data_IF_196492403661
#
_entry.id   IF_196492403661
#
_cell.length_a   1.000
_cell.length_b   1.000
_cell.length_c   1.000
_cell.angle_alpha   90.00
_cell.angle_beta   90.00
_cell.angle_gamma   90.00
#
_symmetry.space_group_name_H-M   'P 1'
#
loop_
_entity.id
_entity.type
_entity.pdbx_description
1 polymer ?
#
# COMPACT_ATOMS: atom_id res chain seq x y z
N UNK A 1 3.04 15.82 4.72
CA UNK A 1 2.46 14.73 6.11
C UNK A 1 1.25 13.76 4.58
N UNK A 2 1.35 12.74 5.71
CA UNK A 2 0.55 11.86 4.90
C UNK A 2 -1.29 11.30 4.90
N UNK A 3 -1.40 12.80 5.49
CA UNK A 3 -2.95 12.93 5.64
C UNK A 3 -3.43 13.12 4.71
N UNK A 4 -5.25 12.99 4.58
CA UNK A 4 -6.03 13.55 2.86
C UNK A 4 -6.40 11.97 2.18
N UNK A 5 -6.39 12.49 1.06
CA UNK A 5 -7.01 11.45 -0.25
C UNK A 5 -5.28 10.95 -0.84
N UNK A 6 -5.26 9.79 -1.13
CA UNK A 6 -4.65 9.38 -2.03
C UNK A 6 -5.16 8.03 -3.21
N UNK A 7 -4.64 7.98 -4.18
CA UNK A 7 -5.09 6.60 -4.86
C UNK A 7 -3.86 6.17 -4.86
N UNK A 8 -4.12 4.61 -4.90
CA UNK A 8 -3.08 3.13 -5.40
C UNK A 8 -2.67 2.94 -6.95
N UNK A 9 -1.39 3.56 -7.37
CA UNK A 9 -1.10 3.40 -8.42
C UNK A 9 -0.46 2.53 -8.45
N UNK A 10 0.70 1.74 -8.16
CA UNK A 10 0.89 0.24 -8.09
C UNK A 10 0.79 -0.25 -6.74
N UNK A 11 0.56 -1.72 -7.19
CA UNK A 11 1.21 -2.44 -6.04
C UNK A 11 2.15 -3.58 -6.46
N UNK A 12 2.91 -3.62 -5.64
CA UNK A 12 3.81 -5.12 -5.84
C UNK A 12 3.73 -6.24 -4.50
N UNK A 13 4.10 -7.19 -4.94
CA UNK A 13 4.19 -8.05 -3.76
C UNK A 13 4.20 -9.47 -3.82
N UNK A 14 5.34 -10.54 -3.39
CA UNK A 14 5.75 -12.05 -3.39
C UNK A 14 3.95 -12.75 -2.88
N UNK A 15 3.32 -11.96 -2.10
CA UNK A 15 2.55 -12.91 -1.45
C UNK A 15 1.53 -13.94 -1.84
N UNK A 16 1.19 -15.00 -1.84
CA UNK A 16 -0.24 -15.86 -2.57
C UNK A 16 -0.97 -15.12 -3.11
N UNK A 17 -1.95 -14.30 -2.16
CA UNK A 17 -2.73 -13.55 -2.43
C UNK A 17 -2.60 -12.76 -3.19
N UNK A 18 -1.41 -11.96 -3.50
CA UNK A 18 -1.84 -11.33 -4.87
C UNK A 18 -1.45 -11.75 -5.82
N UNK A 19 -0.80 -13.20 -5.87
CA UNK A 19 -0.52 -13.76 -7.39
C UNK A 19 -1.26 -14.27 -7.38
N UNK A 20 -2.64 -14.74 -6.52
CA UNK A 20 -4.33 -15.23 -7.11
C UNK A 20 -5.16 -14.38 -7.46
N UNK A 21 -5.24 -13.34 -6.57
CA UNK A 21 -5.70 -12.16 -7.08
C UNK A 21 -5.56 -10.39 -7.66
N UNK A 22 -3.98 -10.75 -8.28
CA UNK A 22 -3.15 -9.82 -9.22
C UNK A 22 -4.11 -9.21 -10.40
N UNK A 23 -5.28 -10.09 -11.20
CA UNK A 23 -5.89 -10.20 -12.47
C UNK A 23 -7.13 -9.20 -11.91
N UNK A 24 -7.83 -9.41 -10.77
CA UNK A 24 -8.79 -8.41 -10.08
C UNK A 24 -8.54 -6.98 -9.44
N UNK A 25 -7.36 -6.97 -9.16
CA UNK A 25 -7.24 -5.71 -8.32
C UNK A 25 -7.24 -4.42 -9.38
N UNK A 26 -7.63 -3.33 -9.31
CA UNK A 26 -7.98 -2.03 -9.60
C UNK A 26 -7.57 -0.56 -8.78
N UNK A 27 -7.39 0.79 -9.40
CA UNK A 27 -7.21 1.29 -8.58
C UNK A 27 -7.81 1.79 -7.44
N UNK A 28 -7.56 1.76 -5.72
CA UNK A 28 -8.47 2.20 -5.04
C UNK A 28 -8.06 3.95 -4.59
N UNK A 29 -9.14 3.94 -3.66
CA UNK A 29 -8.79 5.40 -2.91
C UNK A 29 -9.09 5.57 -1.87
N UNK A 30 -7.65 5.76 -0.77
CA UNK A 30 -7.23 5.93 0.39
C UNK A 30 -7.36 7.12 1.14
N UNK A 31 -8.07 7.33 2.16
CA UNK A 31 -8.12 8.36 2.74
C UNK A 31 -7.56 8.05 4.26
N UNK A 32 -6.50 9.20 4.39
CA UNK A 32 -5.65 8.53 5.98
C UNK A 32 -6.06 9.97 6.50
N UNK A 33 -6.06 9.58 7.48
CA UNK A 33 -6.46 10.67 9.32
C UNK A 33 -5.67 10.02 10.32
N UNK A 34 -5.22 11.39 10.75
CA UNK A 34 -4.34 11.09 12.37
C UNK A 34 -5.14 11.03 13.23
N UNK A 35 -4.80 10.34 14.31
CA UNK A 35 -5.25 10.38 15.66
C UNK A 35 -4.56 11.25 16.66
N UNK A 36 -5.43 11.94 17.57
CA UNK A 36 -4.39 12.70 18.66
C UNK A 36 -3.08 11.69 19.21
N UNK A 37 -3.20 10.87 19.13
CA UNK A 37 -1.53 9.90 19.71
C UNK A 37 -0.89 9.80 18.49
N UNK A 38 -1.51 10.03 17.12
CA UNK A 38 -0.25 10.39 16.12
C UNK A 38 -0.24 8.33 15.28
N UNK A 39 -1.28 8.01 15.65
CA UNK A 39 -1.40 6.54 14.57
C UNK A 39 -2.48 7.05 13.28
N UNK A 40 -2.42 6.28 12.36
CA UNK A 40 -3.13 6.78 11.29
C UNK A 40 -4.72 5.41 10.98
N UNK A 41 -5.62 6.14 10.99
CA UNK A 41 -6.42 5.62 10.26
C UNK A 41 -6.62 5.55 8.82
N UNK A 42 -6.62 4.09 8.13
CA UNK A 42 -6.49 4.23 6.62
C UNK A 42 -8.05 3.38 6.56
N UNK A 43 -8.54 4.05 5.90
CA UNK A 43 -9.94 4.13 4.71
C UNK A 43 -9.42 3.96 3.41
N UNK A 44 -9.48 2.70 2.86
CA UNK A 44 -9.44 2.00 1.61
C UNK A 44 -10.82 1.59 0.74
N UNK A 45 -11.16 2.56 -0.19
CA UNK A 45 -12.47 1.72 -1.04
C UNK A 45 -11.55 1.39 -2.48
N UNK A 46 -12.43 0.13 -2.86
CA UNK A 46 -11.92 -0.24 -4.01
C UNK A 46 -12.97 -0.90 -4.67
N UNK A 47 -13.16 -1.42 -6.01
CA UNK A 47 -14.27 -1.92 -6.89
C UNK A 47 -14.10 -3.36 -6.59
N UNK A 48 -15.64 -3.91 -6.54
CA UNK A 48 -15.13 -5.01 -6.54
C UNK A 48 -16.52 -5.97 -7.61
N UNK A 49 -16.27 -6.36 -8.53
CA UNK A 49 -17.39 -6.31 -9.63
C UNK A 49 -18.31 -4.82 -9.81
N UNK A 50 -19.74 -5.39 -9.48
CA UNK A 50 -20.50 -3.97 -9.49
C UNK A 50 -20.44 -3.23 -7.97
N UNK A 51 -19.98 -3.52 -7.56
CA UNK A 51 -20.13 -2.64 -5.83
C UNK A 51 -18.61 -1.87 -5.90
N UNK A 52 -18.45 -1.23 -5.12
CA UNK A 52 -17.73 -0.34 -4.25
C UNK A 52 -17.35 -1.65 -2.72
N UNK A 53 -16.41 -1.58 -2.07
CA UNK A 53 -16.20 -2.56 -0.98
C UNK A 53 -15.07 -1.26 -0.02
N UNK A 54 -15.27 -1.41 1.11
CA UNK A 54 -14.73 -0.31 1.68
C UNK A 54 -13.73 -1.19 2.55
N UNK A 55 -12.35 -0.66 3.42
CA UNK A 55 -11.67 -1.32 4.58
C UNK A 55 -11.48 -0.06 5.59
N UNK A 56 -11.50 -0.32 6.51
CA UNK A 56 -10.64 0.38 7.67
C UNK A 56 -9.72 -0.58 7.95
N UNK A 57 -8.41 0.31 8.59
CA UNK A 57 -7.59 -0.10 9.44
C UNK A 57 -7.15 1.18 10.15
N UNK A 58 -6.74 0.54 11.40
CA UNK A 58 -5.71 1.36 12.19
C UNK A 58 -3.99 1.02 12.23
N UNK A 59 -3.07 2.02 11.54
CA UNK A 59 -1.96 1.68 11.63
C UNK A 59 -1.19 2.63 13.39
N UNK A 60 -0.98 1.57 13.71
CA UNK A 60 -0.28 2.19 15.23
C UNK A 60 1.27 2.91 15.20
N UNK A 61 1.40 3.74 15.03
CA UNK A 61 2.70 4.73 15.39
C UNK A 61 3.56 3.64 16.02
N UNK A 62 4.91 3.90 15.29
CA UNK A 62 5.87 2.85 16.43
C UNK A 62 7.35 4.61 16.99
N UNK A 63 8.41 4.24 17.47
CA UNK A 63 9.40 5.22 17.73
C UNK A 63 10.23 5.63 16.60
N UNK A 64 10.01 5.23 15.78
CA UNK A 64 10.71 5.18 14.43
C UNK A 64 9.96 5.89 13.38
N UNK A 65 10.20 7.37 13.13
CA UNK A 65 9.26 7.72 12.25
C UNK A 65 8.72 7.39 11.22
N UNK A 66 7.82 7.64 10.45
CA UNK A 66 7.47 7.06 8.95
C UNK A 66 7.59 5.45 9.04
N UNK A 67 7.28 4.47 10.18
CA UNK A 67 7.27 3.82 10.77
C UNK A 67 5.99 3.27 11.42
N UNK A 68 4.66 2.25 11.00
CA UNK A 68 3.79 2.25 12.09
C UNK A 68 3.32 0.49 11.36
N UNK A 69 2.88 0.17 12.65
CA UNK A 69 2.26 -1.37 12.73
C UNK A 69 1.16 -1.74 12.55
N UNK A 70 0.50 -2.71 11.92
CA UNK A 70 -0.93 -3.20 12.22
C UNK A 70 -1.00 -4.97 12.15
N UNK A 71 -2.19 -5.10 12.80
CA UNK A 71 -2.57 -6.30 12.84
C UNK A 71 -3.90 -6.85 11.80
N UNK A 72 -3.74 -7.33 10.93
CA UNK A 72 -4.91 -7.49 10.55
C UNK A 72 -6.00 -8.82 11.16
N UNK A 73 -6.90 -8.21 11.67
CA UNK A 73 -7.69 -9.52 12.85
C UNK A 73 -8.22 -10.38 11.82
N UNK A 74 -8.64 -10.29 10.29
CA UNK A 74 -9.31 -10.94 9.88
C UNK A 74 -8.36 -12.06 9.30
N UNK A 75 -7.09 -11.55 9.03
CA UNK A 75 -5.93 -12.74 8.21
C UNK A 75 -5.08 -13.09 9.53
N UNK A 76 -5.20 -12.63 10.83
CA UNK A 76 -3.82 -13.11 11.64
C UNK A 76 -2.62 -12.18 11.25
N UNK A 77 -2.64 -11.89 10.20
CA UNK A 77 -1.00 -11.16 9.73
C UNK A 77 -0.94 -10.04 10.22
N UNK A 78 1.03 -10.09 10.61
CA UNK A 78 1.54 -8.36 11.28
C UNK A 78 2.18 -7.73 9.98
N UNK A 79 1.47 -6.70 9.85
CA UNK A 79 2.56 -5.59 9.26
C UNK A 79 3.31 -4.62 9.73
N UNK A 80 4.78 -4.76 9.26
CA UNK A 80 5.75 -3.61 9.33
C UNK A 80 5.64 -2.70 8.53
N UNK A 81 4.83 -1.65 8.12
CA UNK A 81 4.62 -0.33 7.12
C UNK A 81 5.54 0.46 7.80
N UNK A 82 6.23 0.78 6.51
CA UNK A 82 7.57 1.94 6.54
C UNK A 82 7.44 2.71 5.01
N UNK A 83 6.98 3.79 5.48
CA UNK A 83 7.19 5.37 4.41
C UNK A 83 8.37 5.31 3.99
N UNK A 84 8.55 5.06 3.18
CA UNK A 84 10.35 4.72 2.29
C UNK A 84 10.59 6.28 1.57
N UNK A 85 9.84 6.59 0.64
CA UNK A 85 9.84 7.73 0.18
C UNK A 85 8.61 8.92 -0.08
N UNK A 86 8.85 9.96 0.16
CA UNK A 86 7.66 11.02 0.12
C UNK A 86 7.75 12.07 0.20
N UNK A 87 7.11 12.80 -1.35
CA UNK A 87 6.77 14.37 -0.92
C UNK A 87 6.11 14.87 -0.75
N UNK A 88 4.86 13.72 0.09
CA UNK A 88 3.51 14.42 0.59
C UNK A 88 2.50 15.16 -0.17
N UNK A 89 3.09 16.35 -1.36
CA UNK A 89 1.93 16.60 -2.36
C UNK A 89 1.48 16.17 -3.77
N UNK A 90 2.87 15.18 -3.83
CA UNK A 90 2.69 14.12 -5.32
C UNK A 90 2.28 12.76 -5.20
N UNK A 91 3.10 11.86 -4.23
CA UNK A 91 3.40 10.86 -4.31
C UNK A 91 3.54 10.33 -2.89
N UNK A 92 3.94 8.99 -2.21
CA UNK A 92 4.13 8.20 -1.53
C UNK A 92 4.52 6.59 -1.70
N UNK A 93 6.02 6.46 -1.86
CA UNK A 93 6.38 4.85 -1.63
C UNK A 93 6.16 4.12 -0.19
N UNK A 94 5.58 3.30 0.08
CA UNK A 94 5.51 2.30 1.03
C UNK A 94 5.68 1.35 0.75
N UNK A 95 6.49 0.31 1.84
CA UNK A 95 6.96 -0.77 1.82
C UNK A 95 6.51 -1.19 3.24
N UNK A 96 6.11 -2.73 3.24
CA UNK A 96 5.40 -3.15 4.15
C UNK A 96 6.08 -4.39 3.92
N UNK A 97 6.61 -4.88 5.61
CA UNK A 97 6.89 -6.67 5.89
C UNK A 97 5.74 -7.05 6.07
N UNK A 98 5.09 -7.67 5.82
CA UNK A 98 3.96 -8.80 6.29
C UNK A 98 4.27 -10.12 6.72
N UNK A 99 4.29 -10.60 7.86
CA UNK A 99 4.54 -11.48 8.54
C UNK A 99 3.03 -12.34 9.29
N UNK A 100 2.96 -13.73 9.15
CA UNK A 100 2.00 -14.77 9.48
C UNK A 100 3.00 -16.13 10.26
N UNK A 101 2.31 -16.77 10.99
CA UNK A 101 3.15 -18.33 10.96
C UNK A 101 2.88 -19.44 10.26
N UNK A 102 2.34 -18.95 8.75
CA UNK A 102 3.10 -19.49 7.77
C UNK A 102 4.23 -18.86 6.80
N UNK A 103 4.78 -18.25 6.93
CA UNK A 103 5.82 -17.39 6.36
C UNK A 103 5.26 -15.88 6.78
N UNK A 104 6.20 -15.11 5.23
CA UNK A 104 6.19 -13.66 5.44
C UNK A 104 6.84 -13.36 3.98
N UNK A 105 5.43 -11.99 3.93
CA UNK A 105 5.55 -11.75 2.25
C UNK A 105 6.23 -9.99 2.01
N UNK A 106 6.83 -9.27 1.19
CA UNK A 106 7.28 -8.07 1.10
C UNK A 106 5.85 -7.96 -0.17
N UNK A 107 5.75 -6.40 0.65
CA UNK A 107 5.01 -5.76 -0.42
C UNK A 107 5.00 -3.74 -0.32
N UNK A 108 4.92 -3.91 -1.81
CA UNK A 108 5.23 -2.39 -2.07
C UNK A 108 3.96 -1.91 -2.56
N UNK A 109 3.72 -0.09 -1.93
CA UNK A 109 2.37 0.30 -2.73
C UNK A 109 3.33 1.92 -3.06
N UNK A 110 2.48 2.03 -4.15
CA UNK A 110 3.08 3.60 -4.75
C UNK A 110 1.74 4.21 -4.37
N UNK A 111 1.46 4.96 -3.71
CA UNK A 111 0.33 6.35 -3.48
C UNK A 111 0.79 7.37 -4.05
N UNK A 112 -0.44 8.32 -5.47
CA UNK A 112 -0.53 9.47 -5.97
C UNK A 112 -1.62 10.31 -5.48
N UNK A 113 -1.15 12.00 -5.08
CA UNK A 113 -2.60 12.64 -4.83
C UNK A 113 -3.17 12.69 -6.08
N UNK A 114 -2.72 12.29 -7.44
CA UNK A 114 -3.88 12.09 -8.73
C UNK A 114 -3.98 10.85 -9.09
N UNK A 115 -5.02 10.67 -10.09
CA UNK A 115 -5.43 8.92 -10.48
C UNK A 115 -3.65 9.06 -11.73
N UNK A 116 -3.15 9.85 -11.93
CA UNK A 116 -1.87 9.46 -13.34
C UNK A 116 -0.72 10.18 -12.56
N UNK A 117 0.22 9.41 -12.35
CA UNK A 117 1.65 9.66 -12.15
C UNK A 117 2.69 9.77 -13.46
N UNK A 118 3.78 10.52 -12.99
CA UNK A 118 4.80 10.68 -14.20
C UNK A 118 5.56 9.19 -14.72
N UNK A 119 5.94 8.98 -15.62
CA UNK A 119 6.48 7.60 -16.09
C UNK A 119 7.92 7.54 -14.80
N UNK A 120 8.51 8.25 -14.29
CA UNK A 120 9.77 8.62 -13.60
C UNK A 120 9.34 7.87 -12.72
N UNK A 121 8.12 8.49 -11.96
CA UNK A 121 7.93 7.80 -10.52
C UNK A 121 7.08 6.27 -10.55
N UNK A 122 6.37 5.81 -11.68
CA UNK A 122 6.50 4.78 -12.15
C UNK A 122 7.71 3.91 -11.90
N UNK A 123 8.48 4.03 -12.61
CA UNK A 123 9.72 3.49 -13.21
C UNK A 123 10.54 3.79 -11.66
N UNK A 124 10.39 4.93 -10.88
CA UNK A 124 11.14 4.67 -9.30
C UNK A 124 10.50 3.38 -8.48
N UNK A 125 9.15 3.37 -8.79
CA UNK A 125 8.27 2.41 -8.03
C UNK A 125 8.98 0.95 -8.65
N UNK A 126 8.87 0.76 -9.63
CA UNK A 126 9.08 -0.49 -10.07
C UNK A 126 10.70 -0.56 -9.84
N UNK A 127 11.62 -0.07 -9.79
CA UNK A 127 13.01 0.21 -9.84
C UNK A 127 13.18 -0.77 -7.93
N UNK A 128 12.32 0.07 -7.29
CA UNK A 128 12.53 -0.15 -5.36
C UNK A 128 11.81 -1.53 -5.53
N UNK A 129 10.80 -1.72 -6.11
CA UNK A 129 10.13 -3.09 -5.76
C UNK A 129 11.14 -4.06 -6.09
N UNK A 130 12.10 -4.32 -7.47
CA UNK A 130 13.24 -5.12 -7.69
C UNK A 130 14.08 -5.03 -6.68
N UNK A 131 14.60 -3.85 -6.07
CA UNK A 131 15.55 -3.72 -4.97
C UNK A 131 15.03 -4.65 -3.79
N UNK A 132 13.57 -4.73 -3.63
CA UNK A 132 12.77 -5.34 -2.28
C UNK A 132 12.96 -6.70 -2.52
N UNK A 133 14.02 -7.19 -3.85
CA UNK A 133 13.51 -8.54 -3.98
C UNK A 133 12.33 -9.43 -4.75
N UNK A 134 11.36 -8.50 -5.70
CA UNK A 134 10.26 -8.77 -6.61
C UNK A 134 10.69 -8.81 -7.48
N UNK A 135 9.76 -9.77 -8.14
CA UNK A 135 10.43 -9.63 -9.54
C UNK A 135 9.10 -8.87 -10.60
N UNK A 136 9.43 -8.81 -11.62
CA UNK A 136 8.71 -7.93 -12.76
C UNK A 136 6.98 -8.67 -12.87
N UNK A 137 7.06 -9.88 -12.64
CA UNK A 137 5.08 -10.37 -12.66
C UNK A 137 4.95 -10.34 -11.18
N UNK A 138 5.56 -9.96 -10.00
CA UNK A 138 4.98 -9.62 -9.00
C UNK A 138 5.11 -7.97 -8.67
N UNK A 139 4.59 -7.64 -9.59
CA UNK A 139 4.60 -6.17 -9.96
C UNK A 139 3.31 -5.73 -10.38
N UNK A 140 2.57 -4.77 -10.11
CA UNK A 140 1.37 -4.31 -10.92
C UNK A 140 1.33 -3.00 -11.14
N UNK A 141 1.24 -2.55 -12.05
CA UNK A 141 0.65 -0.67 -12.07
C UNK A 141 -1.02 -1.14 -11.97
N UNK A 142 -1.90 -0.36 -11.29
CA UNK A 142 -3.28 -0.56 -11.05
C UNK A 142 -3.87 -0.24 -11.95
N UNK A 143 -4.82 -0.78 -13.01
CA UNK A 143 -5.67 -0.32 -14.21
C UNK A 143 -6.93 0.91 -13.56
N UNK A 144 -7.17 2.07 -14.03
CA UNK A 144 -8.08 2.94 -13.43
C UNK A 144 -9.25 2.47 -13.45
N UNK A 145 -10.23 2.85 -12.77
CA UNK A 145 -11.37 2.57 -12.72
C UNK A 145 -12.56 3.59 -13.16
#
# INVERSE_FOLDING_TARGET
>A
QLTGRWYSIGLASNSNWFKEKKHLMKMCTTVISATGDGNLEVTSTYPKGDQCETRNSLYTKTEQPGRFSYTSPRWGSKHDIRVVEANYDEYALVATQISKNTGSSTMVLLYSRTKELSPERLERFTQFSREQGLTDEEILILPQT
#
